data_IF_229536611550
#
_entry.id   IF_229536611550
#
_cell.length_a   1.000
_cell.length_b   1.000
_cell.length_c   1.000
_cell.angle_alpha   90.00
_cell.angle_beta   90.00
_cell.angle_gamma   90.00
#
_symmetry.space_group_name_H-M   'P 1'
#
loop_
_entity.id
_entity.type
_entity.pdbx_description
1 polymer ?
#
# COMPACT_ATOMS: atom_id res chain seq x y z
N UNK A 1 4.57 -21.94 -31.08
CA UNK A 1 3.93 -21.33 -29.86
C UNK A 1 2.21 -21.34 -29.90
N UNK A 2 1.81 -21.68 -28.72
CA UNK A 2 0.07 -21.88 -28.70
C UNK A 2 0.49 -20.62 -27.85
N UNK A 3 -1.37 -19.47 -28.57
CA UNK A 3 -1.47 -18.04 -27.99
C UNK A 3 -2.71 -18.14 -27.82
N UNK A 4 -3.39 -17.77 -26.35
CA UNK A 4 -4.87 -17.94 -25.73
C UNK A 4 -5.56 -16.38 -25.35
N UNK A 5 -4.51 -15.11 -25.98
CA UNK A 5 -5.02 -13.88 -25.85
C UNK A 5 -5.14 -13.23 -27.46
N UNK A 6 -5.45 -12.30 -27.55
CA UNK A 6 -5.63 -11.33 -28.18
C UNK A 6 -4.48 -10.97 -29.55
N UNK A 7 -3.23 -10.81 -29.01
CA UNK A 7 -2.37 -10.40 -29.10
C UNK A 7 -1.17 -11.71 -29.56
N UNK A 8 -0.25 -12.00 -30.35
CA UNK A 8 1.37 -12.70 -30.44
C UNK A 8 1.92 -12.33 -30.28
N UNK A 9 2.88 -12.74 -29.58
CA UNK A 9 4.80 -12.02 -30.06
C UNK A 9 5.10 -12.28 -31.37
N UNK A 10 5.68 -11.19 -31.92
CA UNK A 10 6.23 -11.04 -32.84
C UNK A 10 7.87 -11.08 -33.30
N UNK A 11 8.16 -9.87 -32.18
CA UNK A 11 9.76 -10.11 -31.67
C UNK A 11 9.78 -9.59 -30.38
N UNK A 12 11.21 -9.98 -30.06
CA UNK A 12 11.55 -9.36 -28.33
C UNK A 12 12.52 -9.53 -28.51
N UNK A 13 13.01 -8.13 -28.89
CA UNK A 13 14.53 -7.98 -29.03
C UNK A 13 14.92 -6.23 -28.42
N UNK A 14 15.98 -5.99 -27.92
CA UNK A 14 16.76 -5.17 -27.73
C UNK A 14 15.83 -4.22 -26.99
N UNK A 15 15.54 -4.98 -26.05
CA UNK A 15 14.62 -4.18 -24.99
C UNK A 15 12.84 -3.56 -25.62
N UNK A 16 12.78 -4.06 -26.48
CA UNK A 16 11.23 -4.19 -27.40
C UNK A 16 10.82 -5.29 -27.60
N UNK A 17 9.11 -5.48 -26.94
CA UNK A 17 8.56 -6.38 -27.20
C UNK A 17 7.21 -6.05 -28.15
N UNK A 18 7.16 -6.51 -29.42
CA UNK A 18 6.54 -6.30 -30.60
C UNK A 18 5.23 -7.40 -30.20
N UNK A 19 4.26 -6.85 -30.16
CA UNK A 19 2.67 -8.16 -29.84
C UNK A 19 2.20 -7.32 -31.15
N UNK A 20 1.53 -8.48 -32.15
CA UNK A 20 0.73 -8.32 -33.50
C UNK A 20 -0.82 -8.96 -33.13
N UNK A 21 -1.51 -8.60 -33.41
CA UNK A 21 -3.42 -8.80 -32.89
C UNK A 21 -3.44 -10.30 -34.21
N UNK A 22 -3.92 -11.19 -32.52
CA UNK A 22 -4.12 -12.66 -33.13
C UNK A 22 -5.27 -12.87 -33.81
N UNK A 23 -5.00 -13.16 -35.07
CA UNK A 23 -6.40 -12.96 -35.95
C UNK A 23 -6.99 -14.78 -35.51
N UNK A 24 -6.42 -15.54 -34.88
CA UNK A 24 -7.10 -16.64 -34.65
C UNK A 24 -8.12 -16.73 -33.09
N UNK A 25 -7.56 -15.45 -32.63
CA UNK A 25 -8.09 -15.18 -31.66
C UNK A 25 -9.62 -15.56 -31.10
N UNK A 26 -10.75 -16.34 -30.84
CA UNK A 26 -11.93 -16.58 -30.63
C UNK A 26 -12.56 -15.84 -29.35
N UNK A 27 -11.81 -15.27 -28.26
CA UNK A 27 -12.01 -15.05 -27.12
C UNK A 27 -13.10 -13.20 -27.38
N UNK A 28 -13.52 -12.97 -25.65
CA UNK A 28 -14.33 -11.97 -26.06
C UNK A 28 -14.50 -10.67 -26.58
N UNK A 29 -13.03 -10.56 -26.19
CA UNK A 29 -12.38 -9.42 -26.98
C UNK A 29 -11.19 -9.31 -27.74
N UNK A 30 -11.36 -9.32 -29.21
CA UNK A 30 -10.15 -9.52 -30.06
C UNK A 30 -9.51 -8.63 -30.09
N UNK A 31 -8.29 -8.48 -30.49
CA UNK A 31 -7.55 -7.01 -31.48
C UNK A 31 -8.30 -6.17 -32.24
N UNK A 32 -8.73 -5.33 -31.97
CA UNK A 32 -8.95 -4.09 -32.78
C UNK A 32 -7.54 -3.39 -32.49
N UNK A 33 -6.56 -3.32 -32.33
CA UNK A 33 -5.59 -2.80 -32.32
C UNK A 33 -4.56 -3.52 -32.71
N UNK A 34 -3.65 -3.60 -34.12
CA UNK A 34 -3.13 -3.97 -35.27
C UNK A 34 -2.00 -4.21 -34.31
N UNK A 35 -1.12 -3.87 -33.40
CA UNK A 35 0.48 -4.13 -33.17
C UNK A 35 -0.01 -3.06 -31.93
N UNK A 36 1.00 -3.60 -30.97
CA UNK A 36 1.72 -2.91 -29.16
C UNK A 36 2.75 -3.10 -29.31
N UNK A 37 3.80 -1.83 -29.16
CA UNK A 37 5.15 -1.69 -28.85
C UNK A 37 5.47 -1.85 -27.83
N UNK A 38 5.94 -2.51 -27.14
CA UNK A 38 6.46 -2.57 -25.47
C UNK A 38 8.13 -2.29 -25.74
N UNK A 39 7.73 -0.94 -24.78
CA UNK A 39 9.81 -0.91 -24.27
C UNK A 39 9.95 -0.65 -23.07
N UNK A 40 11.01 -1.37 -22.93
CA UNK A 40 10.91 -1.99 -21.24
C UNK A 40 12.02 -1.29 -20.96
N UNK A 41 12.27 -1.40 -19.56
CA UNK A 41 13.64 -0.35 -19.36
C UNK A 41 14.34 0.72 -19.82
N UNK A 42 13.32 1.49 -20.10
CA UNK A 42 13.71 3.06 -20.84
C UNK A 42 13.56 3.93 -19.57
N UNK A 43 14.82 4.55 -19.29
CA UNK A 43 15.04 5.83 -18.22
C UNK A 43 14.39 6.89 -18.65
N UNK A 44 14.17 7.02 -19.59
CA UNK A 44 13.55 7.92 -20.32
C UNK A 44 11.99 8.35 -20.73
N UNK A 45 10.98 7.69 -20.16
CA UNK A 45 9.90 7.04 -20.41
C UNK A 45 8.62 7.90 -20.87
N UNK A 46 9.08 9.28 -19.54
CA UNK A 46 8.21 10.21 -19.95
C UNK A 46 8.53 11.44 -21.19
N UNK A 47 10.19 11.46 -21.03
CA UNK A 47 11.11 12.35 -22.14
C UNK A 47 10.21 11.66 -23.77
N UNK A 48 10.03 10.59 -23.62
CA UNK A 48 9.70 10.27 -25.06
C UNK A 48 8.51 9.89 -24.96
N UNK A 49 7.38 9.88 -24.31
CA UNK A 49 6.09 9.91 -24.28
C UNK A 49 5.67 12.09 -24.56
N UNK A 50 6.35 12.63 -24.01
CA UNK A 50 6.19 13.86 -24.39
C UNK A 50 6.68 14.31 -25.83
N UNK A 51 7.66 13.29 -26.31
CA UNK A 51 8.49 13.90 -27.65
C UNK A 51 7.37 13.36 -28.67
N UNK A 52 6.53 12.50 -28.28
CA UNK A 52 5.56 11.78 -29.12
C UNK A 52 5.99 10.68 -29.90
N UNK A 53 7.00 10.05 -28.93
CA UNK A 53 7.57 8.68 -29.95
C UNK A 53 6.70 7.34 -29.18
N UNK A 54 5.98 7.64 -28.18
CA UNK A 54 5.22 6.92 -27.61
C UNK A 54 3.76 7.36 -26.91
N UNK A 55 2.82 6.15 -27.03
CA UNK A 55 1.36 7.18 -26.98
C UNK A 55 1.06 6.83 -25.45
N UNK A 56 1.49 5.88 -24.78
CA UNK A 56 0.92 5.81 -23.33
C UNK A 56 2.77 5.92 -22.28
N UNK A 57 2.54 6.21 -20.83
CA UNK A 57 3.52 5.36 -20.29
C UNK A 57 3.33 5.85 -19.03
N UNK A 58 3.77 4.80 -17.58
CA UNK A 58 3.75 4.90 -16.49
C UNK A 58 4.54 6.63 -16.06
N UNK A 59 3.70 6.90 -15.41
CA UNK A 59 4.22 8.33 -14.94
C UNK A 59 4.34 8.17 -13.08
N UNK A 60 5.29 8.67 -12.63
CA UNK A 60 5.29 9.11 -11.25
C UNK A 60 4.89 10.16 -10.73
N UNK A 61 4.91 10.55 -9.35
CA UNK A 61 4.48 12.11 -8.74
C UNK A 61 5.20 13.13 -8.68
N UNK A 62 6.37 12.73 -9.11
CA UNK A 62 7.63 13.84 -9.59
C UNK A 62 7.79 14.16 -11.34
N UNK A 63 7.48 13.16 -11.53
CA UNK A 63 7.24 13.36 -13.71
C UNK A 63 5.66 13.78 -13.55
N UNK A 64 4.80 13.45 -12.91
CA UNK A 64 3.13 14.10 -13.22
C UNK A 64 3.43 15.75 -13.45
N UNK A 65 4.25 15.85 -12.64
CA UNK A 65 3.98 17.56 -13.01
C UNK A 65 4.71 18.45 -14.43
N UNK A 66 5.43 17.10 -14.99
CA UNK A 66 6.37 17.78 -16.37
C UNK A 66 5.20 17.58 -17.62
N UNK A 67 3.95 17.00 -16.84
CA UNK A 67 2.96 16.35 -18.17
C UNK A 67 1.75 17.63 -18.35
N UNK A 68 2.07 19.22 -18.85
CA UNK A 68 1.39 20.26 -19.00
C UNK A 68 -0.11 19.87 -19.65
N UNK A 69 -0.80 19.09 -18.85
CA UNK A 69 -2.87 19.11 -19.15
C UNK A 69 -2.52 18.59 -20.62
N UNK A 70 -1.55 17.68 -21.08
CA UNK A 70 -1.39 17.72 -22.76
C UNK A 70 -1.54 15.65 -22.65
N UNK A 71 -2.01 15.16 -21.19
CA UNK A 71 -2.38 13.72 -21.82
C UNK A 71 -3.43 13.31 -20.69
N UNK A 72 -4.47 12.29 -21.08
CA UNK A 72 -5.11 11.75 -20.01
C UNK A 72 -4.96 11.09 -19.36
N UNK A 73 -5.31 11.24 -17.90
CA UNK A 73 -4.52 9.94 -16.73
C UNK A 73 -5.50 9.41 -16.38
N UNK A 74 -5.11 8.26 -16.30
CA UNK A 74 -5.70 7.05 -15.53
C UNK A 74 -4.58 6.99 -13.74
N UNK A 75 -5.72 7.36 -12.74
CA UNK A 75 -5.18 7.32 -11.68
C UNK A 75 -5.58 6.10 -10.68
N UNK A 76 -4.42 5.80 -10.39
CA UNK A 76 -4.86 4.48 -8.93
C UNK A 76 -4.19 4.37 -7.57
N UNK A 77 -5.10 4.13 -7.30
CA UNK A 77 -4.80 4.48 -5.38
C UNK A 77 -4.50 3.11 -4.92
N UNK A 78 -3.13 2.36 -5.52
CA UNK A 78 -2.84 0.97 -5.31
C UNK A 78 -1.97 1.00 -4.28
N UNK A 79 -1.44 1.91 -3.96
CA UNK A 79 -0.12 2.23 -2.51
C UNK A 79 -0.83 2.34 -0.97
N UNK A 80 0.04 2.05 -0.12
CA UNK A 80 -0.20 2.46 0.92
C UNK A 80 1.54 2.14 2.11
N UNK A 81 1.74 3.58 2.60
CA UNK A 81 2.85 3.86 3.19
C UNK A 81 1.92 3.31 5.10
N UNK A 82 3.35 2.24 5.41
CA UNK A 82 2.36 2.34 7.13
C UNK A 82 4.35 2.01 7.81
N UNK A 83 3.47 3.09 9.22
CA UNK A 83 4.90 2.91 10.41
C UNK A 83 4.54 1.35 10.75
N UNK A 84 5.51 0.70 10.64
CA UNK A 84 5.41 -0.56 11.36
C UNK A 84 6.40 -0.36 12.68
N UNK A 85 5.87 -1.36 13.62
CA UNK A 85 6.53 -1.44 15.14
C UNK A 85 6.84 -2.96 15.62
N UNK A 86 7.72 -3.04 15.15
CA UNK A 86 8.63 -4.62 15.54
C UNK A 86 8.22 -5.10 17.03
N UNK A 87 7.46 -5.60 17.09
CA UNK A 87 6.76 -6.08 18.20
C UNK A 87 7.66 -7.30 19.03
N UNK A 88 8.55 -7.79 17.80
CA UNK A 88 9.51 -9.14 17.96
C UNK A 88 10.69 -8.64 18.35
N UNK A 89 10.95 -6.82 18.80
CA UNK A 89 12.08 -6.57 19.17
C UNK A 89 12.25 -6.31 20.71
N UNK A 90 13.31 -6.80 21.42
CA UNK A 90 12.96 -6.28 22.90
C UNK A 90 12.57 -4.92 23.36
N UNK A 91 12.94 -4.45 22.45
CA UNK A 91 12.86 -2.60 22.71
C UNK A 91 11.31 -2.22 22.30
N UNK A 92 10.38 -3.25 21.64
CA UNK A 92 9.32 -2.48 21.46
C UNK A 92 7.81 -3.78 21.74
N UNK A 93 8.94 -4.78 22.45
CA UNK A 93 7.94 -5.98 23.01
C UNK A 93 6.18 -5.02 23.69
N UNK A 94 6.55 -4.23 24.50
CA UNK A 94 5.57 -3.60 24.93
C UNK A 94 4.57 -2.71 24.52
N UNK A 95 3.71 -3.39 24.30
CA UNK A 95 2.35 -2.10 23.85
C UNK A 95 2.09 -0.93 23.73
N UNK A 96 2.20 -0.81 25.28
CA UNK A 96 1.79 0.45 25.75
C UNK A 96 3.17 1.53 25.01
N UNK A 97 4.97 1.56 24.98
CA UNK A 97 5.41 1.55 24.38
C UNK A 97 4.97 2.43 22.48
N UNK A 98 4.76 1.42 21.41
CA UNK A 98 4.14 1.28 20.90
C UNK A 98 3.45 2.34 20.61
N UNK A 99 1.86 2.09 21.79
CA UNK A 99 1.07 3.00 21.84
C UNK A 99 1.79 4.58 21.76
N UNK A 100 2.54 4.87 22.73
CA UNK A 100 3.02 6.02 22.76
C UNK A 100 3.33 6.84 21.68
N UNK A 101 4.18 5.36 20.87
CA UNK A 101 4.70 6.03 19.65
C UNK A 101 4.30 6.52 18.71
N UNK A 102 2.92 6.04 18.59
CA UNK A 102 1.82 6.36 17.38
C UNK A 102 0.84 7.68 18.37
N UNK A 103 0.71 7.53 19.23
CA UNK A 103 -0.19 8.87 19.42
C UNK A 103 0.77 9.83 19.98
N UNK A 104 2.21 9.87 19.87
CA UNK A 104 3.04 10.61 20.12
C UNK A 104 3.62 11.86 18.91
N UNK A 105 2.51 11.62 17.68
CA UNK A 105 2.61 12.69 16.85
C UNK A 105 1.18 13.21 15.93
N UNK A 106 1.44 14.23 15.34
CA UNK A 106 0.08 14.60 14.95
C UNK A 106 0.29 14.44 13.26
N UNK A 107 -0.53 13.48 12.74
CA UNK A 107 -0.15 12.74 11.19
C UNK A 107 -1.32 14.01 10.55
N UNK A 108 -2.25 14.60 11.08
CA UNK A 108 -3.11 15.16 10.71
C UNK A 108 -2.50 16.91 9.92
N UNK A 109 -1.38 16.82 10.98
CA UNK A 109 -0.98 18.48 11.25
C UNK A 109 -0.14 18.31 10.25
N UNK A 110 0.79 17.50 9.66
CA UNK A 110 1.75 17.01 8.49
C UNK A 110 1.31 17.35 7.35
N UNK A 111 -0.36 16.24 7.27
CA UNK A 111 -0.39 17.07 5.56
C UNK A 111 -1.22 17.91 5.28
N UNK A 112 -1.89 18.55 6.61
CA UNK A 112 -2.20 20.30 6.17
C UNK A 112 -1.35 20.70 6.54
N UNK A 113 -0.01 20.74 6.49
CA UNK A 113 1.19 21.79 6.29
C UNK A 113 1.48 21.81 5.43
N UNK A 114 1.34 21.27 4.04
CA UNK A 114 1.44 21.29 2.57
C UNK A 114 2.80 20.65 2.31
N UNK A 115 3.48 19.78 3.11
CA UNK A 115 5.18 19.63 2.80
C UNK A 115 4.97 18.17 2.44
N UNK A 116 3.17 17.81 2.63
CA UNK A 116 2.69 16.28 2.13
C UNK A 116 3.37 15.95 0.92
N UNK A 117 4.51 15.16 -0.01
CA UNK A 117 3.95 15.37 -1.47
C UNK A 117 2.83 14.67 -2.26
N UNK A 118 2.34 15.38 -3.59
CA UNK A 118 0.96 15.25 -4.25
C UNK A 118 1.06 14.22 -4.35
N UNK A 119 1.51 12.95 -4.63
CA UNK A 119 1.21 11.56 -4.50
C UNK A 119 0.95 10.75 -3.53
N UNK A 120 0.99 11.46 -2.45
CA UNK A 120 0.77 10.98 -0.78
C UNK A 120 -0.64 11.89 -0.40
N UNK A 121 -1.74 10.82 0.10
CA UNK A 121 -2.93 11.57 1.23
C UNK A 121 -3.10 11.07 2.32
N UNK A 122 -3.72 11.43 3.08
CA UNK A 122 -3.87 10.91 4.64
C UNK A 122 -4.77 9.29 4.46
N UNK A 123 -4.15 8.30 5.07
CA UNK A 123 -4.56 7.10 5.10
C UNK A 123 -4.90 6.93 6.70
N UNK A 124 -6.58 6.23 6.29
CA UNK A 124 -7.40 5.81 7.46
C UNK A 124 -7.35 4.02 7.71
N UNK A 125 -6.14 3.46 6.68
CA UNK A 125 -6.45 2.04 6.75
C UNK A 125 -4.88 1.36 5.95
N UNK A 126 -4.71 0.12 6.78
CA UNK A 126 -3.01 -0.37 5.55
C UNK A 126 -4.30 -0.54 4.33
N UNK A 127 -5.22 -1.17 3.95
CA UNK A 127 -5.53 -1.46 3.03
C UNK A 127 -5.69 -0.29 2.12
N UNK A 128 -5.06 -0.34 0.59
CA UNK A 128 -5.37 0.47 -0.29
C UNK A 128 -6.27 0.79 -0.68
N UNK A 129 -7.04 1.69 -1.29
CA UNK A 129 -8.05 2.43 -1.88
C UNK A 129 -8.48 1.48 -3.04
N UNK A 130 -7.88 0.93 -4.04
CA UNK A 130 -7.95 0.21 -5.19
C UNK A 130 -8.40 -1.16 -4.68
N UNK A 131 -8.02 -1.29 -3.66
CA UNK A 131 -8.47 -3.44 -3.15
C UNK A 131 -9.96 -3.16 -3.23
N UNK A 132 -10.21 -4.36 -3.55
CA UNK A 132 -11.41 -4.80 -3.71
C UNK A 132 -11.99 -6.12 -3.40
N UNK A 133 -13.03 -6.37 -2.90
CA UNK A 133 -13.69 -7.79 -2.25
C UNK A 133 -14.65 -8.03 -2.92
N UNK A 134 -14.23 -9.12 -4.33
CA UNK A 134 -14.95 -9.34 -5.00
C UNK A 134 -15.20 -8.35 -6.28
N UNK A 135 -15.98 -7.26 -6.62
CA UNK A 135 -16.10 -6.62 -7.23
C UNK A 135 -16.75 -4.68 -6.89
N UNK A 136 -16.12 -5.09 -5.43
CA UNK A 136 -16.93 -4.09 -4.49
C UNK A 136 -15.24 -3.48 -3.82
N UNK A 137 -15.24 -2.03 -3.78
CA UNK A 137 -14.53 -1.54 -3.06
C UNK A 137 -14.65 -1.86 -1.28
N UNK A 138 -13.38 -2.35 -0.67
CA UNK A 138 -12.93 -2.80 0.80
C UNK A 138 -13.61 -1.36 1.19
N UNK A 139 -12.64 0.12 0.88
CA UNK A 139 -12.88 1.53 1.90
C UNK A 139 -14.22 1.32 1.59
N UNK A 140 -15.04 1.44 1.01
CA UNK A 140 -16.49 1.46 0.72
C UNK A 140 -17.44 0.30 1.46
N UNK A 141 -16.92 -0.69 1.73
CA UNK A 141 -17.41 -1.13 2.23
C UNK A 141 -17.65 -1.33 3.91
N UNK A 142 -16.51 -1.14 3.91
CA UNK A 142 -15.97 -0.66 5.46
C UNK A 142 -16.50 0.41 6.06
N UNK A 143 -16.22 1.83 5.26
CA UNK A 143 -17.33 2.92 5.66
C UNK A 143 -18.88 2.90 5.76
N UNK A 144 -19.70 2.43 5.33
CA UNK A 144 -20.58 1.91 5.51
C UNK A 144 -21.02 1.49 7.21
N UNK A 145 -19.93 1.03 7.82
CA UNK A 145 -20.33 0.02 9.24
C UNK A 145 -20.78 -1.02 8.91
N UNK A 146 -20.52 -1.80 9.67
CA UNK A 146 -20.63 -3.36 9.77
C UNK A 146 -22.24 -3.29 11.31
N UNK A 147 -23.04 -4.20 10.78
CA UNK A 147 -23.45 -4.77 12.13
C UNK A 147 -22.64 -5.47 12.83
N UNK A 148 -23.26 -5.52 14.42
CA UNK A 148 -22.62 -6.29 15.30
C UNK A 148 -22.69 -7.39 15.28
N UNK A 149 -21.87 -8.37 15.00
CA UNK A 149 -21.72 -9.43 15.13
C UNK A 149 -20.69 -10.04 16.20
N UNK A 150 -20.35 -11.33 16.27
CA UNK A 150 -20.04 -12.33 16.67
C UNK A 150 -18.42 -13.19 16.10
N UNK A 151 -17.39 -13.37 16.66
CA UNK A 151 -16.81 -14.02 15.83
C UNK A 151 -16.38 -15.21 17.20
N UNK A 152 -16.26 -16.48 16.60
CA UNK A 152 -15.65 -17.37 17.90
C UNK A 152 -14.49 -18.13 17.69
N UNK A 153 -13.43 -17.73 18.21
CA UNK A 153 -11.92 -18.97 17.61
C UNK A 153 -12.11 -19.97 18.12
N UNK A 154 -11.05 -20.54 17.20
CA UNK A 154 -10.72 -22.67 17.35
C UNK A 154 -10.40 -22.24 18.87
N UNK A 155 -9.82 -21.41 20.38
CA UNK A 155 -9.81 -21.66 21.17
C UNK A 155 -11.01 -21.41 22.34
N UNK A 156 -12.04 -21.33 21.66
CA UNK A 156 -13.69 -20.96 22.27
C UNK A 156 -13.58 -19.07 22.70
N UNK A 157 -12.48 -18.62 22.54
CA UNK A 157 -12.71 -17.13 22.83
C UNK A 157 -13.88 -16.10 22.01
N UNK A 158 -14.37 -15.60 22.32
CA UNK A 158 -15.10 -14.95 21.23
C UNK A 158 -14.90 -13.00 21.36
N UNK A 159 -14.98 -12.60 19.61
CA UNK A 159 -14.93 -11.26 19.74
C UNK A 159 -16.16 -10.65 19.05
N UNK A 160 -16.56 -9.72 20.22
CA UNK A 160 -17.80 -8.71 19.91
C UNK A 160 -17.91 -7.22 19.46
N UNK A 161 -16.95 -7.32 19.00
CA UNK A 161 -16.80 -6.06 18.66
C UNK A 161 -16.26 -5.39 17.28
N UNK A 162 -16.78 -5.60 15.39
CA UNK A 162 -16.35 -5.41 14.56
C UNK A 162 -15.67 -3.59 14.47
N UNK A 163 -15.26 -3.18 14.25
CA UNK A 163 -14.47 -2.21 13.87
C UNK A 163 -14.70 -1.75 12.56
N UNK A 164 -15.15 -0.70 11.28
CA UNK A 164 -14.80 -0.37 10.22
C UNK A 164 -12.86 -0.13 10.14
N UNK A 165 -12.55 0.35 9.18
CA UNK A 165 -11.35 0.67 8.92
C UNK A 165 -11.17 2.44 8.97
N UNK A 166 -12.14 3.01 8.73
CA UNK A 166 -12.18 4.48 9.24
C UNK A 166 -12.30 4.69 10.71
N UNK A 167 -12.72 3.96 11.28
CA UNK A 167 -12.40 4.40 13.28
C UNK A 167 -11.26 3.84 13.83
N UNK A 168 -10.15 3.33 12.84
CA UNK A 168 -8.91 2.90 13.29
C UNK A 168 -7.40 3.97 12.69
N UNK A 169 -8.36 5.25 12.61
CA UNK A 169 -7.42 6.03 12.31
C UNK A 169 -6.64 6.41 13.98
N UNK A 170 -5.94 6.17 13.60
CA UNK A 170 -5.01 6.72 14.93
C UNK A 170 -4.75 7.94 15.23
N UNK A 171 -5.22 8.87 16.16
CA UNK A 171 -5.28 10.29 15.90
C UNK A 171 -3.87 10.89 16.78
N UNK A 172 -3.71 12.00 16.90
CA UNK A 172 -2.66 12.40 18.23
C UNK A 172 -3.13 12.51 19.74
N UNK A 173 -2.33 12.48 20.39
CA UNK A 173 -3.33 12.21 22.11
C UNK A 173 -2.15 12.17 22.59
N UNK A 174 -1.71 13.63 22.89
CA UNK A 174 -0.29 13.25 23.85
C UNK A 174 -0.68 12.99 25.20
N UNK A 175 -2.09 13.26 25.61
CA UNK A 175 -2.40 12.48 27.16
C UNK A 175 -2.23 10.83 27.00
N UNK A 176 -3.23 10.37 25.80
CA UNK A 176 -2.88 9.01 25.86
C UNK A 176 -1.28 8.27 25.39
N UNK A 177 -0.42 9.07 25.25
CA UNK A 177 0.93 8.53 24.76
C UNK A 177 1.67 8.91 25.95
N UNK A 178 1.47 10.04 27.36
CA UNK A 178 2.12 10.19 28.32
C UNK A 178 1.45 8.86 29.14
N UNK A 179 -0.01 8.61 29.08
CA UNK A 179 -0.34 7.77 30.03
C UNK A 179 0.42 5.97 29.66
N UNK A 180 0.31 5.65 28.28
CA UNK A 180 0.96 4.46 28.03
C UNK A 180 2.91 5.02 28.23
N UNK A 181 3.10 5.66 28.24
CA UNK A 181 4.68 5.97 28.62
C UNK A 181 4.67 5.79 30.28
N UNK A 182 4.04 6.05 31.43
CA UNK A 182 3.48 6.18 32.63
C UNK A 182 3.37 4.96 33.14
N UNK A 183 2.73 3.87 32.02
CA UNK A 183 2.45 2.33 32.26
C UNK A 183 3.54 1.77 32.00
N UNK A 184 5.05 1.92 31.60
CA UNK A 184 5.97 1.30 30.97
C UNK A 184 6.47 0.75 32.35
N UNK A 185 7.06 -0.70 32.06
CA UNK A 185 8.06 -1.57 33.05
C UNK A 185 9.34 -1.14 32.62
N UNK A 186 9.79 -0.33 33.86
CA UNK A 186 11.60 -0.14 33.03
C UNK A 186 11.68 1.06 33.05
N UNK A 187 13.09 1.12 32.17
CA UNK A 187 13.42 2.45 31.35
C UNK A 187 13.00 2.36 30.02
N UNK A 188 12.80 3.72 29.47
CA UNK A 188 12.78 4.16 28.22
C UNK A 188 13.75 3.29 27.35
N UNK A 189 13.56 2.78 26.61
CA UNK A 189 14.42 1.93 25.51
C UNK A 189 15.36 2.70 24.88
N UNK A 190 16.96 2.70 24.74
CA UNK A 190 17.99 3.10 23.72
C UNK A 190 18.18 2.34 22.73
N UNK A 191 18.58 3.52 21.48
CA UNK A 191 18.92 2.78 20.42
C UNK A 191 17.53 2.74 19.82
N UNK A 192 16.14 2.96 20.01
CA UNK A 192 15.48 2.84 18.38
C UNK A 192 15.93 3.40 17.06
N UNK A 193 15.74 3.00 16.36
CA UNK A 193 15.59 3.40 14.84
C UNK A 193 14.56 3.50 13.90
N UNK A 194 14.54 4.21 13.00
CA UNK A 194 13.34 4.30 12.02
C UNK A 194 14.10 3.91 10.66
N UNK A 195 14.33 2.78 10.11
CA UNK A 195 14.88 2.60 8.88
C UNK A 195 13.89 3.18 7.72
N UNK A 196 14.62 3.53 6.80
CA UNK A 196 13.82 3.82 5.51
C UNK A 196 14.81 3.77 4.61
N UNK A 197 14.42 3.22 3.54
CA UNK A 197 14.73 3.22 1.91
C UNK A 197 15.29 5.22 1.95
N UNK A 198 17.23 4.94 0.99
CA UNK A 198 17.64 6.23 0.57
C UNK A 198 16.66 6.89 -0.53
N UNK A 199 16.54 8.26 -0.52
CA UNK A 199 15.88 8.96 -1.56
C UNK A 199 14.74 8.46 -1.38
N UNK A 200 13.43 8.05 -0.32
CA UNK A 200 12.29 8.10 0.06
C UNK A 200 11.84 9.44 -0.41
N UNK A 201 10.38 9.69 -0.51
CA UNK A 201 10.02 10.74 -0.77
C UNK A 201 9.73 11.39 0.23
N UNK A 202 9.35 10.33 1.63
CA UNK A 202 8.91 11.28 2.76
C UNK A 202 10.38 10.94 3.63
N UNK A 203 11.46 11.26 3.54
CA UNK A 203 12.65 11.73 4.40
C UNK A 203 12.31 12.66 5.18
N UNK A 204 11.47 13.69 4.39
CA UNK A 204 11.55 14.87 5.13
C UNK A 204 10.28 14.73 5.97
N UNK A 205 9.70 14.30 6.08
CA UNK A 205 8.55 13.29 7.06
C UNK A 205 9.01 12.18 8.24
N UNK A 206 10.04 11.84 7.66
CA UNK A 206 10.85 11.15 8.85
C UNK A 206 11.56 11.92 9.93
N UNK A 207 12.39 12.86 9.28
CA UNK A 207 13.02 14.01 10.01
C UNK A 207 12.06 14.95 10.98
N UNK A 208 10.59 15.18 10.55
CA UNK A 208 9.62 15.51 11.32
C UNK A 208 8.80 14.58 12.51
N UNK A 209 8.74 12.97 12.01
CA UNK A 209 7.88 12.64 13.29
C UNK A 209 9.50 11.69 14.11
N UNK A 210 10.56 12.20 14.29
CA UNK A 210 11.72 11.95 14.80
C UNK A 210 11.35 13.05 15.99
N UNK A 211 11.48 14.48 15.21
CA UNK A 211 11.33 15.73 16.26
C UNK A 211 9.94 15.47 16.91
N UNK A 212 9.15 15.15 16.13
CA UNK A 212 7.85 15.01 17.25
C UNK A 212 7.88 13.67 18.24
N UNK A 213 8.84 12.77 18.42
CA UNK A 213 8.91 11.78 19.40
C UNK A 213 10.33 12.66 20.48
N UNK A 214 10.92 13.12 20.00
CA UNK A 214 11.53 13.85 20.91
C UNK A 214 10.54 14.97 21.78
N UNK A 215 10.12 16.27 21.31
CA UNK A 215 9.36 17.34 21.62
C UNK A 215 8.42 16.45 22.53
N UNK A 216 7.70 15.77 21.93
CA UNK A 216 6.31 15.02 23.04
C UNK A 216 6.49 13.95 23.66
N UNK A 217 7.57 13.08 23.82
CA UNK A 217 8.27 12.03 24.18
C UNK A 217 9.11 12.03 25.10
N UNK A 218 10.14 12.96 24.65
CA UNK A 218 11.20 12.91 25.39
C UNK A 218 12.33 11.43 24.98
N UNK A 219 11.79 11.24 23.51
CA UNK A 219 12.39 9.92 22.90
C UNK A 219 13.06 9.66 21.80
N UNK A 220 14.20 9.42 21.57
CA UNK A 220 15.70 9.48 20.76
C UNK A 220 15.04 8.70 19.64
N UNK A 221 14.66 8.45 18.88
CA UNK A 221 14.78 7.77 17.32
C UNK A 221 15.75 7.97 16.37
N UNK A 222 16.44 7.31 15.43
CA UNK A 222 17.83 7.70 14.74
C UNK A 222 16.99 6.86 13.52
N UNK A 223 17.01 7.87 12.37
CA UNK A 223 16.54 7.50 11.42
C UNK A 223 18.11 6.70 10.78
N UNK A 224 17.48 5.62 9.94
CA UNK A 224 18.47 4.58 9.51
C UNK A 224 18.09 4.55 8.04
N UNK A 225 18.81 5.23 7.02
CA UNK A 225 18.37 5.41 5.80
C UNK A 225 19.96 4.71 4.76
N UNK A 226 19.33 3.81 4.18
CA UNK A 226 19.98 2.57 3.92
C UNK A 226 19.73 2.55 2.25
N UNK A 227 20.60 1.84 1.48
CA UNK A 227 20.54 1.44 0.12
C UNK A 227 19.23 0.79 -0.02
N UNK A 228 18.23 0.30 -1.40
CA UNK A 228 17.14 -0.13 -1.71
C UNK A 228 17.29 -1.57 -1.42
N UNK A 229 18.60 -2.39 -1.61
CA UNK A 229 18.41 -3.85 -1.45
C UNK A 229 18.93 -4.22 -0.51
N UNK A 230 19.91 -3.32 0.88
CA UNK A 230 19.72 -3.18 2.00
C UNK A 230 18.33 -3.30 3.13
N UNK A 231 18.02 -2.13 2.47
CA UNK A 231 16.26 -1.90 3.72
C UNK A 231 15.68 -3.06 3.27
N UNK A 232 14.99 -3.53 1.51
CA UNK A 232 14.22 -4.81 1.53
C UNK A 232 15.03 -6.47 1.95
N UNK A 233 16.30 -6.61 2.52
CA UNK A 233 17.05 -7.74 3.15
C UNK A 233 16.81 -7.47 4.34
N UNK A 234 16.45 -6.30 4.74
CA UNK A 234 16.93 -5.79 6.71
C UNK A 234 14.72 -6.20 7.20
N UNK A 235 14.06 -5.52 6.08
CA UNK A 235 12.58 -6.27 6.09
C UNK A 235 11.67 -7.51 6.29
N UNK A 236 12.42 -8.11 5.15
CA UNK A 236 12.36 -9.54 5.18
C UNK A 236 12.71 -10.66 6.29
N UNK A 237 14.23 -9.84 6.88
CA UNK A 237 14.67 -10.63 7.82
C UNK A 237 14.04 -9.97 9.34
N UNK A 238 12.73 -9.10 9.27
CA UNK A 238 12.84 -8.49 10.80
C UNK A 238 14.11 -7.86 11.35
N UNK A 239 14.62 -7.34 10.71
CA UNK A 239 16.10 -6.56 11.16
C UNK A 239 15.72 -5.15 11.39
N UNK A 240 14.61 -4.29 12.17
CA UNK A 240 14.64 -3.44 12.50
C UNK A 240 13.66 -3.11 13.72
N UNK A 241 13.73 -2.05 14.36
CA UNK A 241 12.96 -1.53 15.31
C UNK A 241 11.78 -0.58 14.67
N UNK A 242 11.61 0.19 13.81
CA UNK A 242 10.98 0.90 13.41
C UNK A 242 11.02 0.89 11.86
N UNK A 243 10.27 0.79 11.11
CA UNK A 243 10.21 1.06 9.58
C UNK A 243 9.21 1.70 9.06
N UNK A 244 9.36 2.68 7.97
CA UNK A 244 8.69 3.33 7.10
C UNK A 244 8.41 2.33 5.53
N UNK A 245 7.19 1.49 5.90
CA UNK A 245 7.01 0.16 5.02
C UNK A 245 6.08 0.97 4.06
N UNK A 246 6.61 0.72 2.76
CA UNK A 246 5.60 1.21 1.16
C UNK A 246 5.29 -0.09 0.36
N UNK A 247 4.17 -0.35 0.54
CA UNK A 247 3.65 -1.36 0.03
C UNK A 247 2.51 -0.61 -1.35
N UNK A 248 2.93 -1.41 -2.73
CA UNK A 248 2.19 -1.41 -3.74
C UNK A 248 1.19 -2.92 -3.59
N UNK A 249 -0.08 -3.06 -3.65
CA UNK A 249 -0.85 -3.91 -3.47
C UNK A 249 -1.56 -3.72 -4.94
N UNK A 250 -2.05 -5.24 -5.15
CA UNK A 250 -2.89 -5.46 -6.58
C UNK A 250 -4.60 -5.45 -5.78
N UNK A 251 -5.32 -6.19 -6.49
CA UNK A 251 -6.55 -5.57 -6.01
C UNK A 251 -7.34 -6.84 -4.88
N UNK A 252 -5.87 -7.77 -4.68
CA UNK A 252 -6.61 -8.96 -4.16
C UNK A 252 -6.47 -8.74 -2.77
N UNK A 253 -7.20 -8.46 -1.96
CA UNK A 253 -7.05 -8.15 -0.29
C UNK A 253 -6.58 -8.95 0.54
N UNK A 254 -6.68 -10.44 0.40
CA UNK A 254 -6.30 -11.18 1.00
C UNK A 254 -4.76 -11.17 1.16
N UNK A 255 -4.00 -11.23 -0.29
CA UNK A 255 -2.60 -10.42 0.03
C UNK A 255 -2.13 -9.38 0.07
N UNK A 256 -2.90 -8.13 0.49
CA UNK A 256 -2.81 -7.00 1.47
C UNK A 256 -2.17 -7.34 2.32
N UNK A 257 -3.73 -8.31 3.38
CA UNK A 257 -2.94 -8.70 4.73
C UNK A 257 -2.11 -10.13 4.90
N UNK A 258 -1.60 -10.27 4.21
CA UNK A 258 0.03 -11.37 4.38
C UNK A 258 0.79 -10.33 4.24
N UNK A 259 1.39 -9.49 3.70
CA UNK A 259 2.04 -8.72 4.15
C UNK A 259 2.45 -8.22 5.17
N UNK A 260 1.39 -8.05 6.41
CA UNK A 260 1.45 -7.53 7.71
C UNK A 260 1.71 -8.26 8.80
N UNK A 261 1.55 -9.71 8.66
CA UNK A 261 1.08 -10.66 9.72
C UNK A 261 1.40 -12.13 9.72
N UNK A 262 1.97 -12.71 8.31
CA UNK A 262 2.32 -13.89 7.82
C UNK A 262 3.35 -14.09 7.91
N UNK A 263 4.06 -15.71 8.45
CA UNK A 263 5.40 -16.02 8.17
C UNK A 263 6.00 -16.65 7.00
N UNK A 264 6.37 -16.12 5.89
CA UNK A 264 7.07 -16.28 5.06
C UNK A 264 7.64 -14.97 4.03
N UNK A 265 8.06 -14.21 4.75
CA UNK A 265 8.48 -13.01 3.74
C UNK A 265 8.05 -11.48 4.64
N UNK A 266 6.62 -11.42 5.42
CA UNK A 266 5.71 -10.34 5.90
C UNK A 266 7.31 -9.64 6.73
N UNK A 267 7.59 -8.77 6.64
CA UNK A 267 8.54 -8.01 7.66
C UNK A 267 8.12 -7.70 9.11
N UNK A 268 6.63 -7.36 9.55
CA UNK A 268 6.54 -8.01 10.77
C UNK A 268 5.46 -8.88 10.52
N UNK A 269 5.93 -10.09 11.90
CA UNK A 269 5.23 -11.25 12.18
C UNK A 269 4.24 -10.81 13.48
N UNK A 270 3.00 -10.68 12.83
CA UNK A 270 1.55 -10.57 13.59
C UNK A 270 2.03 -11.75 15.00
N UNK A 271 1.79 -11.65 15.93
CA UNK A 271 1.97 -13.13 17.11
C UNK A 271 0.61 -13.69 17.25
N UNK A 272 -0.62 -12.84 17.48
CA UNK A 272 -1.59 -13.07 17.49
C UNK A 272 -2.54 -14.05 17.06
N UNK A 273 -2.36 -15.53 17.30
CA UNK A 273 -3.19 -16.19 16.47
C UNK A 273 -4.45 -15.98 16.23
N UNK A 274 -5.26 -14.92 16.30
CA UNK A 274 -6.36 -15.04 15.82
C UNK A 274 -6.27 -14.03 14.52
N UNK A 275 -5.01 -12.71 14.24
CA UNK A 275 -5.38 -12.52 12.97
C UNK A 275 -5.23 -13.63 11.53
N UNK A 276 -4.12 -14.77 11.90
CA UNK A 276 -4.47 -15.79 10.95
C UNK A 276 -6.04 -16.47 10.64
N UNK A 277 -6.52 -16.76 11.80
CA UNK A 277 -7.57 -17.31 12.16
C UNK A 277 -8.76 -16.79 11.67
N UNK A 278 -8.41 -14.91 11.64
CA UNK A 278 -9.91 -14.34 10.90
C UNK A 278 -9.30 -14.02 8.88
N UNK A 279 -7.95 -14.11 8.59
CA UNK A 279 -7.63 -14.05 7.22
C UNK A 279 -8.41 -15.40 6.49
N UNK A 280 -8.61 -16.53 7.82
CA UNK A 280 -8.68 -18.15 7.01
C UNK A 280 -10.51 -17.85 7.14
N UNK A 281 -11.08 -17.12 7.92
CA UNK A 281 -12.40 -16.98 7.92
C UNK A 281 -12.83 -16.50 7.44
N UNK A 282 -12.07 -15.20 6.77
CA UNK A 282 -12.62 -14.28 5.68
C UNK A 282 -12.43 -15.16 4.12
N UNK A 283 -11.15 -16.03 4.41
CA UNK A 283 -11.21 -16.50 2.84
C UNK A 283 -12.20 -17.35 2.78
N UNK A 284 -12.87 -18.24 3.48
CA UNK A 284 -14.35 -19.21 3.55
C UNK A 284 -15.53 -18.54 3.76
N UNK A 285 -15.34 -16.84 3.76
CA UNK A 285 -17.24 -16.26 3.38
C UNK A 285 -17.56 -16.42 2.51
N UNK A 286 -18.72 -16.50 2.66
CA UNK A 286 -19.96 -16.68 1.39
C UNK A 286 -20.56 -15.57 1.16
N UNK A 287 -20.46 -14.61 1.74
CA UNK A 287 -20.90 -13.18 1.58
C UNK A 287 -20.11 -11.97 1.59
N UNK A 288 -19.89 -10.95 0.96
CA UNK A 288 -18.91 -10.18 0.65
C UNK A 288 -19.14 -9.08 2.27
N UNK A 289 -20.37 -8.72 2.79
CA UNK A 289 -20.37 -7.96 4.20
C UNK A 289 -19.76 -8.97 5.24
N UNK A 290 -20.01 -10.19 5.63
CA UNK A 290 -19.21 -11.22 6.46
C UNK A 290 -17.34 -10.93 5.89
N UNK A 291 -17.20 -11.39 4.91
CA UNK A 291 -15.86 -11.18 4.36
C UNK A 291 -15.09 -9.61 4.49
N UNK A 292 -15.82 -8.99 4.23
CA UNK A 292 -15.39 -7.01 4.57
C UNK A 292 -14.87 -7.05 5.97
N UNK A 293 -15.86 -7.82 7.04
CA UNK A 293 -15.55 -7.55 8.02
C UNK A 293 -14.73 -8.01 8.83
N UNK A 294 -14.84 -9.70 8.59
CA UNK A 294 -13.50 -10.46 8.71
C UNK A 294 -11.90 -9.54 8.72
N UNK A 295 -11.98 -8.93 7.60
CA UNK A 295 -10.82 -8.63 7.25
C UNK A 295 -10.37 -7.38 8.04
N UNK A 296 -11.60 -6.38 7.97
CA UNK A 296 -11.60 -5.12 8.95
C UNK A 296 -11.01 -5.62 10.45
N UNK A 297 -12.07 -6.80 11.15
CA UNK A 297 -11.17 -7.39 12.78
C UNK A 297 -9.69 -7.71 12.45
N UNK A 298 -9.19 -8.35 11.06
CA UNK A 298 -7.68 -8.86 10.87
C UNK A 298 -6.90 -7.52 11.22
N UNK A 299 -7.26 -6.00 10.28
CA UNK A 299 -6.79 -5.09 10.50
C UNK A 299 -6.47 -4.38 11.65
N UNK A 300 -7.96 -3.93 12.46
CA UNK A 300 -7.98 -3.77 14.09
C UNK A 300 -6.67 -5.20 14.80
N UNK A 301 -7.03 -5.77 14.56
CA UNK A 301 -5.54 -6.52 15.45
C UNK A 301 -3.99 -5.99 15.47
N UNK A 302 -3.81 -5.33 14.04
CA UNK A 302 -2.58 -4.96 13.71
C UNK A 302 -2.52 -3.35 14.33
N UNK A 303 -3.72 -2.95 14.25
CA UNK A 303 -3.96 -1.54 14.66
C UNK A 303 -3.85 -1.16 15.91
N UNK A 304 -4.92 -1.73 16.47
CA UNK A 304 -4.77 -1.80 18.00
C UNK A 304 -3.95 -2.26 18.80
N UNK A 305 -2.62 -3.58 18.33
CA UNK A 305 -1.39 -3.91 18.87
C UNK A 305 -0.74 -2.84 18.80
N UNK A 306 -0.67 -1.49 17.59
CA UNK A 306 -0.06 -0.61 17.55
C UNK A 306 1.32 -1.05 16.61
N UNK A 307 1.27 -2.59 15.90
CA UNK A 307 2.10 -2.93 14.73
C UNK A 307 2.17 -2.59 13.51
N UNK A 308 1.11 -2.13 13.32
CA UNK A 308 1.32 -1.29 11.73
C UNK A 308 -0.02 0.06 12.02
N UNK A 309 1.14 1.54 11.51
CA UNK A 309 0.28 2.27 11.72
C UNK A 309 -0.04 2.88 10.18
N UNK A 310 -1.47 2.81 9.47
CA UNK A 310 -1.69 3.07 8.24
C UNK A 310 -1.33 4.93 8.33
N UNK A 311 -0.64 5.62 7.34
CA UNK A 311 0.10 6.99 7.13
C UNK A 311 -0.75 7.42 6.44
N UNK A 312 -0.28 6.96 4.94
CA UNK A 312 -0.32 7.80 3.72
C UNK A 312 -0.91 6.58 2.85
N UNK A 313 -2.19 6.70 2.19
CA UNK A 313 -2.26 6.29 0.53
C UNK A 313 -0.85 6.40 -0.35
N UNK A 314 -0.90 6.04 -1.18
CA UNK A 314 -0.35 6.19 -2.74
C UNK A 314 -0.92 6.03 -3.93
N UNK A 315 -0.67 7.02 -4.94
CA UNK A 315 -0.90 7.24 -6.08
C UNK A 315 -0.39 6.50 -6.98
N UNK A 316 -0.52 5.70 -8.18
CA UNK A 316 0.41 5.66 -9.15
C UNK A 316 -0.43 6.09 -10.50
N UNK A 317 0.35 6.57 -11.79
CA UNK A 317 -0.38 6.78 -12.94
C UNK A 317 -0.04 6.58 -13.84
N UNK A 318 -1.13 6.52 -14.85
CA UNK A 318 -0.60 5.97 -16.24
C UNK A 318 -0.88 7.31 -17.25
N UNK A 319 -0.02 7.74 -18.00
CA UNK A 319 -0.59 8.86 -19.09
C UNK A 319 -0.56 8.15 -20.21
N UNK A 320 -1.85 8.93 -20.97
CA UNK A 320 -2.21 8.26 -22.36
C UNK A 320 -2.23 10.01 -23.23
N UNK A 321 -1.74 10.06 -24.32
CA UNK A 321 -1.62 10.51 -25.40
C UNK A 321 -3.73 11.13 -25.65
N UNK A 322 -3.63 12.41 -25.64
CA UNK A 322 -5.04 13.04 -26.14
C UNK A 322 -6.12 12.29 -27.15
N UNK A 323 -5.05 12.11 -27.72
CA UNK A 323 -6.06 11.25 -29.24
C UNK A 323 -5.80 9.76 -29.26
N UNK A 324 -5.10 8.86 -28.01
CA UNK A 324 -5.50 7.27 -27.96
C UNK A 324 -6.28 7.12 -27.06
N UNK A 325 -7.12 6.30 -27.30
CA UNK A 325 -8.80 5.75 -26.89
C UNK A 325 -8.72 4.50 -26.79
N UNK A 326 -9.51 3.71 -25.48
CA UNK A 326 -9.64 2.21 -25.73
C UNK A 326 -8.68 1.42 -25.18
N UNK A 327 -7.78 2.21 -24.24
CA UNK A 327 -6.83 1.16 -23.42
C UNK A 327 -7.60 0.95 -21.97
N UNK A 328 -7.46 0.27 -21.64
CA UNK A 328 -8.20 0.01 -20.17
C UNK A 328 -7.50 -0.75 -19.15
N UNK A 329 -7.79 -0.93 -17.83
CA UNK A 329 -6.89 -0.71 -16.87
C UNK A 329 -7.39 -1.80 -15.94
N UNK A 330 -6.92 -2.53 -15.02
CA UNK A 330 -7.40 -3.08 -14.05
C UNK A 330 -7.93 -2.41 -12.66
N UNK A 331 -8.61 -2.70 -11.80
CA UNK A 331 -8.44 -1.54 -10.61
C UNK A 331 -7.42 -0.93 -10.13
N UNK A 332 -6.77 -1.77 -9.53
CA UNK A 332 -5.04 -1.05 -9.37
C UNK A 332 -3.81 -0.80 -10.34
N UNK A 333 -4.20 -0.55 -11.29
CA UNK A 333 -3.10 -0.39 -12.70
C UNK A 333 -1.97 -1.36 -13.01
N UNK A 334 -2.29 -2.50 -12.59
CA UNK A 334 -1.11 -3.01 -12.24
C UNK A 334 -0.85 -3.87 -13.81
N UNK A 335 -2.66 -4.03 -14.20
CA UNK A 335 -2.40 -4.95 -16.00
C UNK A 335 -2.86 -3.57 -17.04
N UNK A 336 -2.77 -3.56 -17.67
CA UNK A 336 -3.11 -2.94 -19.05
C UNK A 336 -3.61 -3.66 -20.14
N UNK A 337 -4.31 -3.44 -20.91
CA UNK A 337 -5.59 -4.20 -21.75
C UNK A 337 -5.61 -3.34 -23.34
N UNK A 338 -4.89 -3.93 -24.24
CA UNK A 338 -4.60 -2.87 -25.14
C UNK A 338 -5.33 -3.34 -26.41
N UNK A 339 -6.15 -4.09 -26.43
CA UNK A 339 -7.11 -4.86 -27.38
C UNK A 339 -7.71 -4.02 -28.11
N UNK A 340 -8.59 -2.89 -27.57
CA UNK A 340 -9.21 -1.92 -27.93
C UNK A 340 -8.79 -0.41 -28.21
N UNK A 341 -7.77 -0.18 -27.78
CA UNK A 341 -6.64 0.53 -28.56
C UNK A 341 -6.63 1.56 -29.23
N UNK A 342 -7.17 2.36 -29.90
CA UNK A 342 -7.09 3.24 -30.87
C UNK A 342 -6.56 4.63 -30.98
N UNK A 343 -5.93 5.18 -32.19
CA UNK A 343 -5.46 6.51 -32.22
C UNK A 343 -6.40 7.51 -33.02
N UNK A 344 -6.80 7.98 -32.37
CA UNK A 344 -7.93 9.14 -33.31
C UNK A 344 -6.77 9.57 -34.50
N UNK A 345 -6.90 9.49 -35.87
CA UNK A 345 -6.69 9.74 -36.95
C UNK A 345 -6.84 11.30 -37.32
#
# INVERSE_FOLDING_TARGET
MIYNGPFTVQSWESGELRLAANKEYTGLTPAETPLVVCTLGADNTVERFLDGKTDCCRVDAVTLQQLSGDATLLTFRNGTVSLLLNQNTTQLDQTALRQALCYGFDLRAYTESGRLPAAYEYAGSIVPGAARLFDQSYIDLTRKGFALGTVTFADGSSSVEFRCSNQLSISYNARAAQAALDSLQGKLPEGLTLLLPRGSALEDFCGWLQKQWLDHLGMVVNLEIVDADTYRSRLAKGDFTLALYSYTAGDELHTVFRHYGMAGGAPVQCTDPRYGELLDLAGGAHDVEEAARLFANAEAVLTDQFIAMPLFYTESYFAMAKDVTGIQASADGTELFFATAQRAG
#
